data_IF_833387925525
#
_entry.id   IF_833387925525
#
_cell.length_a   1.000
_cell.length_b   1.000
_cell.length_c   1.000
_cell.angle_alpha   90.00
_cell.angle_beta   90.00
_cell.angle_gamma   90.00
#
_symmetry.space_group_name_H-M   'P 1'
#
loop_
_entity.id
_entity.type
_entity.pdbx_description
1 polymer ?
#
# COMPACT_ATOMS: atom_id res chain seq x y z
N UNK A 1 2.84 22.00 27.07
CA UNK A 1 3.34 21.21 25.60
C UNK A 1 2.32 20.18 25.62
N UNK A 2 1.24 19.68 24.44
CA UNK A 2 0.54 18.92 24.05
C UNK A 2 1.62 17.53 23.33
N UNK A 3 2.13 16.99 24.67
CA UNK A 3 2.93 15.39 23.76
C UNK A 3 2.44 14.84 22.80
N UNK A 4 3.32 14.72 21.62
CA UNK A 4 2.97 14.44 20.14
C UNK A 4 2.88 12.94 20.60
N UNK A 5 2.18 12.49 21.02
CA UNK A 5 2.40 10.43 21.77
C UNK A 5 1.47 10.52 19.87
N UNK A 6 2.50 9.38 18.60
CA UNK A 6 2.29 8.96 18.08
C UNK A 6 1.62 7.69 18.55
N UNK A 7 0.33 6.83 18.55
CA UNK A 7 -0.18 5.42 18.60
C UNK A 7 0.34 4.75 17.60
N UNK A 8 0.68 3.17 18.48
CA UNK A 8 1.39 2.39 17.29
C UNK A 8 0.86 2.19 15.48
N UNK A 9 -0.23 2.28 15.35
CA UNK A 9 -0.73 2.62 13.82
C UNK A 9 -0.11 3.47 13.37
N UNK A 10 -0.31 4.91 13.88
CA UNK A 10 -0.35 6.18 13.25
C UNK A 10 1.79 5.81 12.84
N UNK A 11 2.32 5.15 13.84
CA UNK A 11 3.30 5.33 13.61
C UNK A 11 3.63 3.94 12.33
N UNK A 12 2.91 2.69 12.57
CA UNK A 12 3.05 1.55 11.06
C UNK A 12 2.78 2.11 10.13
N UNK A 13 1.34 2.80 10.34
CA UNK A 13 1.21 4.09 8.87
C UNK A 13 2.57 5.08 7.95
N UNK A 14 2.93 5.22 9.07
CA UNK A 14 3.48 6.00 8.50
C UNK A 14 5.31 5.34 8.21
N UNK A 15 5.39 4.49 8.95
CA UNK A 15 6.74 3.58 8.27
C UNK A 15 6.37 2.91 7.13
N UNK A 16 4.91 2.92 6.76
CA UNK A 16 4.59 1.59 5.37
C UNK A 16 4.45 2.51 4.32
N UNK A 17 4.05 3.92 4.45
CA UNK A 17 3.85 5.38 3.72
C UNK A 17 5.40 5.41 3.21
N UNK A 18 6.70 5.58 3.89
CA UNK A 18 7.38 6.06 3.83
C UNK A 18 8.24 5.11 2.57
N UNK A 19 7.95 3.92 3.38
CA UNK A 19 8.43 2.51 2.27
C UNK A 19 8.31 2.66 1.20
N UNK A 20 6.64 3.02 0.50
CA UNK A 20 5.91 2.88 -0.85
C UNK A 20 6.54 4.25 -1.33
N UNK A 21 6.80 5.12 -1.05
CA UNK A 21 7.20 6.27 -1.74
C UNK A 21 8.61 5.97 -2.01
N UNK A 22 9.68 5.31 -1.17
CA UNK A 22 11.20 5.01 -1.34
C UNK A 22 11.19 4.24 -2.73
N UNK A 23 10.27 3.26 -2.29
CA UNK A 23 10.58 2.43 -3.60
C UNK A 23 9.32 3.19 -4.84
N UNK A 24 8.68 3.94 -4.85
CA UNK A 24 8.26 4.46 -6.15
C UNK A 24 9.19 5.48 -6.44
N UNK A 25 10.19 5.85 -5.60
CA UNK A 25 11.58 7.23 -5.95
C UNK A 25 12.93 6.33 -6.86
N UNK A 26 13.06 5.11 -6.33
CA UNK A 26 13.92 4.53 -6.57
C UNK A 26 14.00 3.37 -7.47
N UNK A 27 12.79 3.13 -7.92
CA UNK A 27 12.41 1.87 -8.98
C UNK A 27 11.64 2.83 -10.33
N UNK A 28 12.14 2.20 -11.54
CA UNK A 28 11.52 2.43 -12.55
C UNK A 28 10.12 1.90 -12.91
N UNK A 29 10.39 0.57 -12.70
CA UNK A 29 9.07 -0.16 -12.88
C UNK A 29 8.25 -1.13 -11.45
N UNK A 30 8.19 -0.25 -10.55
CA UNK A 30 7.18 -1.17 -9.35
C UNK A 30 5.75 -1.43 -9.66
N UNK A 31 5.42 -2.38 -8.90
CA UNK A 31 4.00 -2.88 -9.16
C UNK A 31 3.73 -3.47 -7.65
N UNK A 32 2.32 -2.86 -7.21
CA UNK A 32 1.63 -3.68 -5.94
C UNK A 32 1.40 -5.08 -6.56
N UNK A 33 1.73 -6.77 -5.92
CA UNK A 33 1.31 -7.37 -5.65
C UNK A 33 0.10 -7.27 -5.04
N UNK A 34 -1.83 -7.42 -5.36
CA UNK A 34 -2.65 -7.87 -4.91
C UNK A 34 -3.47 -8.73 -5.27
N UNK A 35 -3.57 -9.48 -4.17
CA UNK A 35 -4.78 -10.46 -3.92
C UNK A 35 -5.89 -10.64 -3.56
N UNK A 36 -6.82 -9.26 -3.27
CA UNK A 36 -7.89 -9.31 -2.86
C UNK A 36 -8.01 -9.45 -1.24
N UNK A 37 -7.25 -9.88 -0.71
CA UNK A 37 -7.26 -10.39 0.88
C UNK A 37 -6.78 -9.14 1.70
N UNK A 38 -7.38 -9.49 3.13
CA UNK A 38 -7.41 -8.47 4.13
C UNK A 38 -5.94 -7.38 3.70
N UNK A 39 -4.78 -8.34 3.98
CA UNK A 39 -3.90 -7.17 3.56
C UNK A 39 -2.88 -6.22 2.67
N UNK A 40 -3.44 -7.35 1.49
CA UNK A 40 -3.20 -6.36 0.05
C UNK A 40 -3.92 -5.35 -0.45
N UNK A 41 -5.21 -5.39 0.16
CA UNK A 41 -6.43 -3.99 0.64
C UNK A 41 -5.62 -3.39 1.47
N UNK A 42 -5.41 -3.50 3.16
CA UNK A 42 -4.33 -2.29 3.78
C UNK A 42 -3.22 -2.01 3.02
N UNK A 43 -2.61 -2.37 2.13
CA UNK A 43 -1.46 -2.16 1.26
C UNK A 43 -1.93 -0.92 -0.03
N UNK A 44 -2.84 -1.70 -0.41
CA UNK A 44 -3.26 -0.30 -1.47
C UNK A 44 -3.90 0.86 -1.10
N UNK A 45 -5.10 0.65 0.58
CA UNK A 45 -4.72 1.87 0.98
C UNK A 45 -3.94 2.92 1.46
N UNK A 46 -2.90 2.20 1.81
CA UNK A 46 -1.58 2.70 2.89
C UNK A 46 -1.05 3.47 0.93
N UNK A 47 -1.08 2.78 -0.01
CA UNK A 47 -0.14 3.49 -1.32
C UNK A 47 -1.43 4.96 -1.90
N UNK A 48 -2.63 4.59 -1.59
CA UNK A 48 -3.53 5.73 -1.89
C UNK A 48 -3.07 6.86 -1.36
N UNK A 49 -3.12 6.44 0.31
CA UNK A 49 -2.39 7.46 1.13
C UNK A 49 -1.55 8.28 0.89
N UNK A 50 -0.21 7.22 -0.06
CA UNK A 50 1.06 7.64 -0.08
C UNK A 50 0.98 8.86 -0.95
N UNK A 51 0.34 8.24 -2.07
CA UNK A 51 0.19 9.33 -3.19
C UNK A 51 -1.01 10.31 -3.80
N UNK A 52 -1.82 10.47 -2.61
CA UNK A 52 -3.12 11.35 -2.22
C UNK A 52 -2.43 12.36 -1.88
N UNK A 53 -3.00 13.54 -3.05
CA UNK A 53 -4.38 13.69 -4.52
C UNK A 53 -3.82 12.71 -5.60
N UNK A 54 -2.52 13.05 -6.04
CA UNK A 54 -2.42 11.86 -7.29
C UNK A 54 -2.67 10.72 -7.67
N UNK A 55 -2.61 9.94 -8.80
CA UNK A 55 -2.69 8.51 -8.99
C UNK A 55 -1.94 8.23 -8.38
N UNK A 56 -1.77 6.39 -8.28
CA UNK A 56 -0.64 5.62 -7.81
C UNK A 56 -0.01 5.42 -9.25
N UNK A 57 1.43 5.71 -8.98
CA UNK A 57 2.31 6.17 -9.95
C UNK A 57 2.83 4.49 -10.52
N UNK A 58 2.19 3.05 -10.16
CA UNK A 58 2.66 1.86 -10.43
C UNK A 58 1.18 1.63 -10.45
N UNK A 59 1.21 0.15 -11.34
CA UNK A 59 0.26 -0.62 -11.23
C UNK A 59 -0.36 -1.46 -10.24
N UNK A 60 -1.61 -2.31 -10.45
CA UNK A 60 -1.66 -3.91 -9.67
C UNK A 60 -1.56 -4.55 -9.95
N UNK A 61 -0.91 -5.36 -9.52
CA UNK A 61 -0.94 -6.99 -10.78
C UNK A 61 -1.49 -8.02 -9.43
N UNK A 62 -2.52 -8.72 -10.26
CA UNK A 62 -3.09 -9.82 -9.52
C UNK A 62 -2.47 -11.09 -10.20
N UNK A 63 -2.24 -12.60 -9.77
CA UNK A 63 -1.56 -13.27 -10.15
C UNK A 63 -3.13 -14.35 -9.95
N UNK A 64 -3.87 -14.75 -10.82
CA UNK A 64 -4.67 -15.51 -11.15
C UNK A 64 -4.41 -16.91 -11.45
N UNK A 65 -4.69 -17.99 -10.63
CA UNK A 65 -3.87 -19.72 -10.03
C UNK A 65 -5.29 -20.16 -10.52
N UNK A 66 -6.46 -19.53 -11.05
CA UNK A 66 -7.79 -20.75 -11.37
C UNK A 66 -8.24 -21.46 -10.36
N UNK A 67 -7.89 -21.05 -8.97
CA UNK A 67 -8.35 -21.58 -7.70
C UNK A 67 -9.14 -20.06 -6.93
N UNK A 68 -9.44 -19.21 -7.81
CA UNK A 68 -9.76 -18.08 -6.97
C UNK A 68 -11.24 -18.38 -6.09
N UNK A 69 -11.78 -18.14 -5.52
CA UNK A 69 -12.91 -18.14 -4.91
C UNK A 69 -13.93 -17.41 -5.52
N UNK A 70 -15.41 -18.04 -6.44
CA UNK A 70 -16.22 -16.80 -7.17
C UNK A 70 -16.33 -15.16 -6.50
N UNK A 71 -15.97 -14.90 -5.35
CA UNK A 71 -16.58 -14.28 -4.13
C UNK A 71 -15.32 -13.05 -4.45
N UNK A 72 -14.04 -13.49 -4.89
CA UNK A 72 -12.62 -12.82 -5.05
C UNK A 72 -12.62 -12.32 -6.34
#
# INVERSE_FOLDING_TARGET
>A
MLSYNLNHLRELEAESIFVIREVAAQFENPVLLFSGGKDSIVMLHLAVKAFSPARLPFPLLHIDTGHNFPET
#
